data_IF_076508541548
#
_entry.id   IF_076508541548
#
_cell.length_a   1.000
_cell.length_b   1.000
_cell.length_c   1.000
_cell.angle_alpha   90.00
_cell.angle_beta   90.00
_cell.angle_gamma   90.00
#
_symmetry.space_group_name_H-M   'P 1'
#
loop_
_entity.id
_entity.type
_entity.pdbx_description
1 polymer ?
#
# COMPACT_ATOMS: atom_id res chain seq x y z
N UNK A 1 7.71 4.41 2.49
CA UNK A 1 7.45 4.45 0.74
C UNK A 1 5.80 4.93 1.11
N UNK A 2 5.05 6.20 0.88
CA UNK A 2 3.79 6.37 0.24
C UNK A 2 3.24 6.15 -1.02
N UNK A 3 2.46 5.37 -0.82
CA UNK A 3 2.05 4.57 -2.19
C UNK A 3 0.21 4.72 -2.21
N UNK A 4 -0.63 4.80 -3.57
CA UNK A 4 -1.51 4.99 -3.55
C UNK A 4 -1.93 3.58 -2.65
N UNK A 5 -3.87 3.40 -2.30
CA UNK A 5 -3.79 2.30 -1.46
C UNK A 5 -4.27 0.90 -2.19
N UNK A 6 -4.34 0.91 -3.66
CA UNK A 6 -4.67 0.34 -4.33
C UNK A 6 -3.93 -0.67 -4.45
N UNK A 7 -2.00 0.41 -4.69
CA UNK A 7 -0.79 -0.48 -4.97
C UNK A 7 -0.66 -1.08 -3.95
N UNK A 8 -0.92 -0.64 -2.39
CA UNK A 8 -0.81 -1.06 -1.26
C UNK A 8 -1.22 -2.43 -1.35
N UNK A 9 -2.49 -2.70 -1.78
CA UNK A 9 -2.84 -3.85 -1.64
C UNK A 9 -2.38 -4.95 -3.06
N UNK A 10 -2.47 -4.51 -3.69
CA UNK A 10 -1.91 -5.49 -4.76
C UNK A 10 -0.16 -5.87 -3.97
N UNK A 11 0.49 -4.53 -3.44
CA UNK A 11 2.09 -5.36 -2.97
C UNK A 11 1.68 -5.85 -1.97
N UNK A 12 0.89 -6.31 -1.27
CA UNK A 12 0.08 -6.58 0.09
C UNK A 12 -0.47 -8.33 -0.53
N UNK A 13 -1.27 -8.24 -1.04
CA UNK A 13 -1.29 -9.67 -2.03
C UNK A 13 -0.69 -10.60 -2.19
N UNK A 14 0.53 -9.93 -3.30
CA UNK A 14 1.92 -10.60 -3.58
C UNK A 14 3.10 -10.98 -2.56
N UNK A 15 3.45 -10.18 -1.83
CA UNK A 15 4.59 -9.82 -0.93
C UNK A 15 4.07 -10.49 0.79
N UNK A 16 2.94 -10.32 1.20
CA UNK A 16 2.03 -10.42 2.42
C UNK A 16 2.48 -8.99 2.84
N UNK A 17 1.20 -9.25 4.02
CA UNK A 17 0.80 -7.56 4.65
C UNK A 17 1.91 -7.32 5.48
N UNK A 18 2.67 -8.00 6.15
CA UNK A 18 3.92 -7.96 6.90
C UNK A 18 4.93 -7.03 6.13
N UNK A 19 4.91 -7.33 4.86
CA UNK A 19 5.90 -7.11 4.00
C UNK A 19 5.67 -5.55 3.46
N UNK A 20 4.30 -5.56 3.34
CA UNK A 20 3.92 -4.58 2.99
C UNK A 20 3.94 -3.22 3.48
N UNK A 21 3.65 -3.88 5.18
CA UNK A 21 3.76 -2.61 5.92
C UNK A 21 5.11 -2.33 6.43
N UNK A 22 6.22 -3.18 6.40
CA UNK A 22 7.65 -2.76 6.69
C UNK A 22 8.04 -1.44 5.40
N UNK A 23 7.68 -1.56 4.35
CA UNK A 23 8.42 -0.78 3.34
C UNK A 23 7.07 0.32 2.57
N UNK A 24 6.11 0.07 2.94
CA UNK A 24 4.73 0.85 2.35
C UNK A 24 3.72 1.17 3.11
N UNK A 25 3.65 2.30 2.87
CA UNK A 25 2.28 3.47 3.52
C UNK A 25 1.47 3.33 2.82
N UNK A 26 0.11 3.31 3.14
CA UNK A 26 -1.35 3.40 2.17
C UNK A 26 -1.38 4.86 2.26
N UNK A 27 -1.56 5.94 1.30
CA UNK A 27 -2.55 6.88 1.08
C UNK A 27 -4.06 6.76 0.52
N UNK A 28 -4.87 6.88 0.90
CA UNK A 28 -6.19 7.73 0.05
C UNK A 28 -6.36 8.64 -0.90
N UNK A 29 -6.08 8.76 -2.05
CA UNK A 29 -6.13 9.53 -2.97
C UNK A 29 -7.81 9.50 -3.05
N UNK A 30 -7.92 10.40 -1.98
CA UNK A 30 -9.04 11.35 -2.04
C UNK A 30 -9.01 12.99 -2.63
N UNK A 31 -9.42 12.62 -3.95
CA UNK A 31 -9.76 13.69 -4.20
C UNK A 31 -10.83 14.34 -4.38
N UNK A 32 -11.02 16.00 -3.77
CA UNK A 32 -12.20 16.46 -3.37
C UNK A 32 -12.99 17.17 -4.39
#
# INVERSE_FOLDING_TARGET
MLVPLIAFETISSVYGESFAKTWFQPIKLVQR
#
